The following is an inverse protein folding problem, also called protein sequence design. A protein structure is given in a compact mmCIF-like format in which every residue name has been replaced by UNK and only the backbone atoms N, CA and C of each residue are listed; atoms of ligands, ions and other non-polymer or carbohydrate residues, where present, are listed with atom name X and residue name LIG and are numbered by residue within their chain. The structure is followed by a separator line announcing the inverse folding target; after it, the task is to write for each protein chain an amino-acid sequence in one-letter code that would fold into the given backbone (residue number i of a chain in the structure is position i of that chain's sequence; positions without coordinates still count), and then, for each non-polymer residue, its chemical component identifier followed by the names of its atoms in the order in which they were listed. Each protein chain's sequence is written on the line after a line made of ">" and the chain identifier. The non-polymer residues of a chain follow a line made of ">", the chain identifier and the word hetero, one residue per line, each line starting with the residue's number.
data_IF_565291009258
#
_entry.id   IF_565291009258
#
_cell.length_a   1.000
_cell.length_b   1.000
_cell.length_c   1.000
_cell.angle_alpha   90.00
_cell.angle_beta   90.00
_cell.angle_gamma   90.00
#
_symmetry.space_group_name_H-M   'P 1'
#
loop_
_entity.id
_entity.type
_entity.pdbx_description
1 polymer ?
#
# COMPACT_ATOMS: atom_id res chain seq x y z
N UNK A 1 -51.65 -26.74 22.97
CA UNK A 1 -51.44 -25.36 22.10
C UNK A 1 -50.13 -24.57 23.59
N UNK A 2 -49.22 -24.61 22.90
CA UNK A 2 -48.20 -23.72 23.39
C UNK A 2 -46.80 -24.14 22.11
N UNK A 3 -46.56 -22.76 21.89
CA UNK A 3 -46.13 -22.47 20.63
C UNK A 3 -44.89 -23.06 20.59
N UNK A 4 -44.39 -23.94 19.23
CA UNK A 4 -43.01 -24.29 18.27
C UNK A 4 -42.27 -23.01 17.79
N UNK A 5 -41.82 -22.05 18.64
CA UNK A 5 -40.38 -21.16 18.39
C UNK A 5 -39.70 -21.26 17.70
N UNK A 6 -39.77 -21.97 16.52
CA UNK A 6 -38.91 -22.03 15.71
C UNK A 6 -38.28 -20.67 15.37
N UNK A 7 -36.99 -20.68 16.06
CA UNK A 7 -36.01 -19.59 15.87
C UNK A 7 -35.52 -19.26 14.36
N UNK A 8 -36.02 -17.79 13.60
CA UNK A 8 -36.13 -17.60 12.75
C UNK A 8 -34.45 -17.16 12.86
N UNK A 9 -33.78 -17.98 12.46
CA UNK A 9 -32.46 -16.97 12.00
C UNK A 9 -32.65 -16.45 10.47
N UNK A 10 -32.33 -14.68 11.52
CA UNK A 10 -32.28 -13.70 9.88
C UNK A 10 -30.66 -14.19 9.79
N UNK A 11 -30.46 -14.43 8.39
CA UNK A 11 -29.58 -14.47 7.86
C UNK A 11 -28.60 -13.24 7.72
N UNK A 12 -27.07 -13.60 8.69
CA UNK A 12 -26.15 -12.44 9.03
C UNK A 12 -25.75 -12.14 7.86
N UNK A 13 -25.73 -10.85 7.27
CA UNK A 13 -25.12 -10.11 6.08
C UNK A 13 -23.70 -9.82 6.64
N UNK A 14 -22.33 -10.53 6.12
CA UNK A 14 -21.19 -10.31 6.61
C UNK A 14 -20.81 -9.42 5.32
N UNK A 15 -19.74 -8.52 5.35
CA UNK A 15 -18.97 -8.19 4.03
C UNK A 15 -17.96 -7.34 4.45
N UNK A 16 -17.00 -8.24 3.52
CA UNK A 16 -15.91 -7.39 3.93
C UNK A 16 -15.54 -6.34 2.55
N UNK A 17 -14.32 -5.20 2.93
CA UNK A 17 -14.03 -4.34 2.44
C UNK A 17 -12.50 -4.28 2.70
N UNK A 18 -12.11 -4.01 1.08
CA UNK A 18 -10.24 -3.85 1.51
C UNK A 18 -9.75 -2.11 2.12
N UNK A 19 -8.75 -2.36 1.85
CA UNK A 19 -8.49 -1.21 2.56
C UNK A 19 -7.93 0.37 1.61
N UNK A 20 -7.21 -0.28 0.77
CA UNK A 20 -6.54 0.72 -0.14
C UNK A 20 -7.60 0.90 -1.18
N UNK A 21 -7.80 2.15 -1.80
CA UNK A 21 -8.52 2.73 -3.05
C UNK A 21 -10.20 2.44 -2.45
N UNK A 22 -10.49 1.69 -1.41
CA UNK A 22 -11.97 1.15 -0.87
C UNK A 22 -12.07 2.59 0.20
N UNK A 23 -11.49 2.23 1.67
CA UNK A 23 -11.38 2.81 2.14
C UNK A 23 -10.88 4.21 3.02
N UNK A 24 -9.36 4.07 1.93
CA UNK A 24 -8.62 5.02 2.32
C UNK A 24 -8.02 5.21 0.98
N UNK A 25 -7.89 6.64 0.65
CA UNK A 25 -7.13 7.07 -0.39
C UNK A 25 -5.77 7.35 0.04
N UNK A 26 -5.01 5.91 -0.53
CA UNK A 26 -3.07 5.53 -0.02
C UNK A 26 -2.48 5.90 -1.06
N UNK A 27 -3.00 5.90 -2.53
CA UNK A 27 -2.17 6.20 -3.47
C UNK A 27 -1.30 7.22 -3.72
N UNK A 28 -2.15 8.51 -3.24
CA UNK A 28 -1.63 9.98 -3.34
C UNK A 28 0.31 9.63 -2.31
N UNK A 29 0.05 9.12 -1.05
CA UNK A 29 0.86 8.65 -0.19
C UNK A 29 2.13 8.17 -1.10
N UNK A 30 1.92 6.73 -1.56
CA UNK A 30 2.49 5.80 -1.99
C UNK A 30 3.72 6.15 -3.34
N UNK A 31 3.03 7.44 -4.08
CA UNK A 31 3.51 8.06 -5.09
C UNK A 31 4.64 8.62 -4.22
N UNK A 32 3.76 9.63 -3.21
CA UNK A 32 4.94 10.56 -3.09
C UNK A 32 6.16 10.19 -1.81
N UNK A 33 6.31 8.59 -0.99
CA UNK A 33 7.03 8.18 -0.60
C UNK A 33 7.80 7.82 -2.05
N UNK A 34 7.74 6.84 -2.66
CA UNK A 34 8.08 6.47 -4.24
C UNK A 34 9.02 8.07 -4.58
N UNK A 35 8.43 8.98 -4.88
CA UNK A 35 9.19 9.90 -5.64
C UNK A 35 10.54 10.19 -4.62
N UNK A 36 9.78 10.65 -3.42
CA UNK A 36 11.10 10.83 -2.33
C UNK A 36 12.34 9.73 -2.26
N UNK A 37 12.24 8.59 -2.63
CA UNK A 37 13.12 7.65 -2.39
C UNK A 37 13.86 7.53 -3.73
N UNK A 38 13.39 7.49 -4.77
CA UNK A 38 13.76 7.22 -6.48
C UNK A 38 15.02 8.78 -6.39
N UNK A 39 14.18 9.88 -5.72
CA UNK A 39 15.02 11.00 -5.66
C UNK A 39 16.49 10.81 -4.90
N UNK A 40 16.48 10.25 -3.38
CA UNK A 40 17.39 9.99 -2.81
C UNK A 40 18.53 8.89 -3.69
N UNK A 41 17.81 8.26 -4.63
CA UNK A 41 19.17 7.16 -5.39
C UNK A 41 19.56 8.39 -6.98
N UNK A 42 19.19 9.53 -6.91
CA UNK A 42 19.82 10.38 -8.10
C UNK A 42 18.55 10.16 -9.00
N UNK A 43 17.56 9.76 -8.99
CA UNK A 43 16.53 9.43 -10.14
C UNK A 43 15.31 10.16 -9.84
N UNK A 44 15.87 11.69 -10.50
CA UNK A 44 14.60 12.70 -10.07
C UNK A 44 13.69 12.77 -11.03
N UNK A 45 12.42 13.28 -11.23
CA UNK A 45 11.74 12.81 -12.51
C UNK A 45 10.84 11.95 -11.96
N UNK A 46 10.49 11.21 -11.54
CA UNK A 46 9.24 10.30 -11.43
C UNK A 46 7.79 11.24 -11.24
N UNK A 47 6.84 10.91 -12.46
CA UNK A 47 5.89 11.84 -12.20
C UNK A 47 4.59 10.76 -11.57
N UNK A 48 3.22 11.37 -11.50
CA UNK A 48 2.35 10.60 -10.78
C UNK A 48 1.92 9.89 -11.90
N UNK A 49 1.90 9.99 -13.55
CA UNK A 49 1.48 9.46 -14.62
C UNK A 49 2.34 8.40 -14.86
N UNK A 50 3.48 8.19 -14.38
CA UNK A 50 4.42 7.21 -14.62
C UNK A 50 4.25 6.00 -13.05
N UNK A 51 3.33 6.71 -12.01
CA UNK A 51 3.44 6.09 -11.16
C UNK A 51 1.73 5.21 -11.09
N UNK A 52 1.17 5.74 -12.01
CA UNK A 52 -0.48 4.96 -11.81
C UNK A 52 -0.05 3.67 -12.99
N UNK A 53 1.33 3.68 -13.83
CA UNK A 53 1.34 2.36 -14.44
C UNK A 53 1.60 1.52 -13.19
N UNK A 54 1.73 1.44 -12.16
CA UNK A 54 2.29 0.70 -11.54
C UNK A 54 1.39 0.51 -10.01
N UNK A 55 0.37 1.35 -10.32
CA UNK A 55 -1.00 0.65 -9.46
C UNK A 55 -1.59 -0.84 -9.57
N UNK A 56 -1.63 -1.20 -8.44
CA UNK A 56 -1.86 -2.68 -8.05
C UNK A 56 -1.03 -3.98 -8.66
N UNK A 57 0.41 -3.41 -8.90
CA UNK A 57 1.58 -3.91 -8.74
C UNK A 57 2.43 -3.96 -7.50
N UNK A 58 3.04 -4.99 -7.02
CA UNK A 58 3.49 -5.15 -5.68
C UNK A 58 4.57 -4.48 -5.90
N UNK A 59 5.05 -3.78 -4.42
CA UNK A 59 6.07 -2.85 -4.20
C UNK A 59 7.11 -3.44 -4.53
N UNK A 60 7.62 -4.69 -4.44
CA UNK A 60 9.04 -5.18 -5.08
C UNK A 60 9.12 -5.14 -6.60
N UNK A 61 8.07 -5.69 -7.32
CA UNK A 61 8.18 -5.82 -8.42
C UNK A 61 8.45 -3.77 -8.72
N UNK A 62 7.11 -3.48 -8.62
CA UNK A 62 8.00 -2.13 -8.82
C UNK A 62 9.07 -1.40 -8.85
N UNK A 63 9.54 -1.77 -7.36
CA UNK A 63 10.97 -1.27 -7.22
C UNK A 63 12.46 -1.89 -8.37
N UNK A 64 11.64 -3.29 -8.60
CA UNK A 64 12.77 -3.61 -9.46
C UNK A 64 12.31 -3.38 -10.72
N UNK A 65 11.53 -2.71 -11.01
CA UNK A 65 11.49 -1.54 -12.78
C UNK A 65 11.72 -1.05 -12.30
N UNK A 66 11.44 0.38 -11.47
CA UNK A 66 12.09 1.41 -11.30
C UNK A 66 14.05 1.30 -11.21
N UNK A 67 14.61 0.61 -10.70
CA UNK A 67 15.46 0.23 -10.61
C UNK A 67 16.50 0.19 -11.62
N UNK A 68 15.32 -0.60 -12.38
CA UNK A 68 16.19 -1.28 -13.71
C UNK A 68 16.18 0.04 -14.86
N UNK A 69 15.05 0.72 -14.75
CA UNK A 69 15.13 1.76 -15.69
C UNK A 69 15.79 3.16 -15.35
N UNK A 70 15.75 3.42 -13.86
CA UNK A 70 16.66 4.41 -13.73
C UNK A 70 18.17 4.47 -13.57
N UNK A 71 18.57 2.52 -13.42
CA UNK A 71 20.14 2.58 -13.40
C UNK A 71 20.41 2.47 -12.12
N UNK A 72 19.44 2.28 -10.75
CA UNK A 72 20.01 2.08 -9.17
C UNK A 72 20.63 1.20 -9.60
N UNK A 73 21.82 1.15 -8.81
CA UNK A 73 22.58 0.09 -8.34
C UNK A 73 22.03 -0.82 -7.10
N UNK A 74 21.72 -0.13 -6.35
CA UNK A 74 21.16 -0.41 -4.99
C UNK A 74 20.62 -1.49 -5.08
N UNK A 75 20.51 -3.04 -4.22
CA UNK A 75 19.39 -4.15 -3.88
C UNK A 75 18.36 -3.54 -4.08
N UNK A 76 17.43 -4.41 -4.45
CA UNK A 76 15.70 -4.53 -4.83
C UNK A 76 15.37 -4.41 -3.08
N UNK A 77 16.13 -5.06 -2.20
CA UNK A 77 15.49 -5.39 -0.50
C UNK A 77 15.90 -4.00 0.25
N UNK A 78 17.21 -3.13 -0.68
CA UNK A 78 17.72 -1.97 0.34
C UNK A 78 16.37 -1.10 -0.31
N UNK A 79 16.24 -1.05 -1.60
CA UNK A 79 15.15 0.01 -1.94
C UNK A 79 13.86 -0.43 -0.98
N UNK A 80 12.90 -1.59 -1.05
CA UNK A 80 11.74 -1.91 -0.15
C UNK A 80 12.01 -1.36 1.61
N UNK A 81 12.94 -1.31 2.03
CA UNK A 81 13.40 -1.16 3.13
C UNK A 81 13.42 0.13 3.03
N UNK A 82 14.21 0.56 2.76
CA UNK A 82 13.81 2.38 2.43
C UNK A 82 12.31 3.17 2.02
N UNK A 83 11.69 2.40 1.76
CA UNK A 83 10.06 3.01 1.62
C UNK A 83 9.58 2.62 2.49
N UNK A 84 9.69 1.62 3.14
CA UNK A 84 8.94 1.38 4.25
C UNK A 84 9.47 2.82 5.19
N UNK A 85 10.76 2.91 5.61
CA UNK A 85 11.16 3.57 6.06
C UNK A 85 10.62 5.21 5.71
N UNK A 86 10.10 5.47 4.72
CA UNK A 86 9.94 6.75 4.25
C UNK A 86 8.19 6.74 4.37
N UNK A 87 7.34 5.64 4.23
CA UNK A 87 6.13 5.30 4.62
C UNK A 87 5.79 5.75 5.83
N UNK A 88 6.23 5.22 7.01
CA UNK A 88 6.83 5.52 8.40
C UNK A 88 6.48 7.08 9.18
N UNK A 89 7.56 7.64 8.15
CA UNK A 89 8.14 9.15 8.30
C UNK A 89 6.67 9.99 8.22
N UNK A 90 5.91 9.91 7.00
CA UNK A 90 4.89 10.34 6.36
C UNK A 90 3.53 9.98 7.22
N UNK A 91 3.33 9.12 8.05
CA UNK A 91 2.25 8.89 8.57
C UNK A 91 1.85 9.80 9.98
N UNK A 92 0.88 10.16 10.02
CA UNK A 92 0.42 10.96 10.97
C UNK A 92 0.88 10.53 12.56
N UNK A 93 1.56 11.25 13.59
CA UNK A 93 1.68 10.83 15.22
C UNK A 93 0.61 9.95 15.65
N UNK A 94 -0.65 10.06 15.29
CA UNK A 94 -1.68 9.57 16.09
C UNK A 94 -1.99 7.83 15.08
N UNK A 95 -1.38 7.84 14.29
CA UNK A 95 -1.77 6.28 13.37
C UNK A 95 -0.83 5.23 14.06
N UNK A 96 -1.24 3.91 14.58
CA UNK A 96 -0.12 2.45 14.50
C UNK A 96 0.91 2.36 13.71
N UNK A 97 1.92 2.14 13.86
CA UNK A 97 2.99 1.43 13.49
C UNK A 97 2.92 0.21 13.02
N UNK A 98 2.83 0.46 11.47
CA UNK A 98 2.11 -0.60 10.60
C UNK A 98 2.81 -0.49 9.68
N UNK A 99 3.91 -1.83 9.34
CA UNK A 99 4.65 -1.64 8.20
C UNK A 99 3.64 -2.03 6.64
N UNK A 100 4.03 -1.39 5.60
CA UNK A 100 3.44 -1.29 4.45
C UNK A 100 3.31 -2.04 4.05
N UNK A 101 3.65 -3.62 4.01
CA UNK A 101 3.28 -4.94 3.47
C UNK A 101 2.17 -5.95 4.79
N UNK A 102 1.61 -5.15 6.05
CA UNK A 102 0.48 -5.60 6.63
C UNK A 102 -0.76 -4.88 6.46
N UNK A 103 -0.78 -3.74 5.61
CA UNK A 103 -1.85 -2.74 5.30
C UNK A 103 -2.90 -3.52 4.56
N UNK A 104 -2.22 -4.28 3.56
CA UNK A 104 -2.56 -5.24 2.28
C UNK A 104 -3.20 -6.06 2.30
N UNK A 105 -3.58 -7.15 3.69
CA UNK A 105 -4.02 -8.57 3.95
C UNK A 105 -5.64 -8.34 3.81
N UNK A 106 -5.93 -8.47 2.78
CA UNK A 106 -7.28 -9.40 2.57
C UNK A 106 -6.60 -10.32 1.81
#
# INVERSE_FOLDING_TARGET
>A
MLDNMSSRRVPVLTVVFDLDATLVDSEPNYYEVARRLLERYGAPGFTWEHHTCFIGIGVRETLAALRAEYGIESPVDELVAGQDALYLETRPSSAPGIPFWTAVAV
#
